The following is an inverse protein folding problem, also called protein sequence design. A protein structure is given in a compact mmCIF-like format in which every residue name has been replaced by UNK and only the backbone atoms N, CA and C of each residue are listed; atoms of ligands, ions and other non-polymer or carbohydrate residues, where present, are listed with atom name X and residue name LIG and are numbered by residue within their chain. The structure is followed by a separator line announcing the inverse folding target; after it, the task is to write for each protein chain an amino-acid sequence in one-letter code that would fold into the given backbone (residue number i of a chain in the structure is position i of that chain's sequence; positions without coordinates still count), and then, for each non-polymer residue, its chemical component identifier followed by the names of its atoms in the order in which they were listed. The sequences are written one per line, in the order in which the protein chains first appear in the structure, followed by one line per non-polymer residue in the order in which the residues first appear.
data_IF_695274731007
#
_entry.id   IF_695274731007
#
_cell.length_a   1.000
_cell.length_b   1.000
_cell.length_c   1.000
_cell.angle_alpha   90.00
_cell.angle_beta   90.00
_cell.angle_gamma   90.00
#
_symmetry.space_group_name_H-M   'P 1'
#
loop_
_entity.id
_entity.type
_entity.pdbx_description
1 polymer ?
#
# COMPACT_ATOMS: atom_id res chain seq x y z
N UNK A 1 -6.76 10.15 40.67
CA UNK A 1 -5.68 10.06 40.21
C UNK A 1 -6.00 9.63 38.53
N UNK A 2 -6.14 10.82 37.74
CA UNK A 2 -6.50 10.56 36.38
C UNK A 2 -5.91 9.38 35.53
N UNK A 3 -7.19 8.45 34.76
CA UNK A 3 -6.20 8.14 34.19
C UNK A 3 -5.89 8.37 32.74
N UNK A 4 -4.18 8.47 32.13
CA UNK A 4 -3.92 9.04 31.20
C UNK A 4 -4.62 8.62 29.52
N UNK A 5 -5.68 8.87 29.20
CA UNK A 5 -6.40 8.55 28.27
C UNK A 5 -5.32 8.54 26.67
N UNK A 6 -4.93 6.93 26.74
CA UNK A 6 -4.57 6.91 25.27
C UNK A 6 -4.83 8.28 23.82
N UNK A 7 -3.89 8.70 23.70
CA UNK A 7 -4.04 9.55 22.53
C UNK A 7 -3.29 9.22 21.14
N UNK A 8 -3.76 9.31 20.22
CA UNK A 8 -3.20 9.13 19.08
C UNK A 8 -1.71 8.70 18.96
N UNK A 9 -1.18 10.11 19.12
CA UNK A 9 0.57 9.95 19.03
C UNK A 9 0.81 8.88 20.22
N UNK A 10 0.39 8.76 21.68
CA UNK A 10 0.90 7.87 22.48
C UNK A 10 0.81 6.78 21.79
N UNK A 11 -0.60 6.39 21.54
CA UNK A 11 -0.37 4.80 20.93
C UNK A 11 0.70 4.28 19.69
N UNK A 12 0.94 5.39 19.37
CA UNK A 12 2.36 5.46 18.13
C UNK A 12 3.37 4.92 19.12
N UNK A 13 3.68 5.79 19.88
CA UNK A 13 4.70 6.00 20.56
C UNK A 13 4.58 4.85 21.54
N UNK A 14 3.85 4.43 22.41
CA UNK A 14 4.15 3.36 22.84
C UNK A 14 4.55 1.61 21.50
N UNK A 15 4.10 1.88 20.44
CA UNK A 15 4.91 0.79 19.38
C UNK A 15 5.78 0.71 18.75
N UNK A 16 6.67 2.03 18.95
CA UNK A 16 7.85 2.45 18.90
C UNK A 16 8.68 2.05 19.78
N UNK A 17 8.18 2.12 21.06
CA UNK A 17 9.32 2.28 22.48
C UNK A 17 9.07 0.52 22.13
N UNK A 18 8.13 -0.09 22.33
CA UNK A 18 8.15 -2.10 21.97
C UNK A 18 9.25 -2.37 20.71
N UNK A 19 9.88 -1.61 20.17
CA UNK A 19 10.39 -2.15 18.62
C UNK A 19 9.47 -2.65 17.80
N UNK A 20 8.42 -2.72 17.56
CA UNK A 20 7.55 -2.88 16.70
C UNK A 20 7.74 -1.96 15.59
N UNK A 21 7.91 -0.79 15.30
CA UNK A 21 7.92 0.00 14.49
C UNK A 21 9.18 1.13 14.44
N UNK A 22 9.42 1.57 13.34
CA UNK A 22 10.31 2.62 13.84
C UNK A 22 10.07 4.11 13.31
N UNK A 23 10.00 4.94 13.81
CA UNK A 23 9.37 6.15 13.57
C UNK A 23 10.14 7.05 12.80
N UNK A 24 9.01 8.01 12.06
CA UNK A 24 9.28 8.82 11.11
C UNK A 24 8.94 10.23 11.60
N UNK A 25 9.59 11.09 11.09
CA UNK A 25 8.86 13.14 11.76
C UNK A 25 7.79 12.80 11.16
N UNK A 26 7.65 12.81 9.35
CA UNK A 26 6.11 12.79 9.16
C UNK A 26 5.21 12.54 9.88
N UNK A 27 5.46 10.89 10.19
CA UNK A 27 4.44 10.28 11.06
C UNK A 27 3.62 11.00 11.97
N UNK A 28 4.66 11.40 12.70
CA UNK A 28 4.63 12.16 14.36
C UNK A 28 4.01 13.38 13.94
N UNK A 29 4.52 14.28 12.91
CA UNK A 29 3.51 15.71 12.34
C UNK A 29 2.31 15.38 12.05
N UNK A 30 1.94 13.81 11.53
CA UNK A 30 0.28 14.29 11.19
C UNK A 30 -0.22 13.25 12.33
N UNK A 31 0.34 12.50 13.46
CA UNK A 31 -0.23 12.12 14.75
C UNK A 31 -0.56 13.37 15.63
N UNK A 32 0.75 14.57 15.78
CA UNK A 32 0.09 15.65 16.15
C UNK A 32 -0.83 16.18 16.29
N UNK A 33 -0.73 16.77 14.48
CA UNK A 33 -2.37 17.11 14.33
C UNK A 33 -3.58 16.11 14.60
N UNK A 34 -3.52 15.12 14.11
CA UNK A 34 -4.61 13.79 15.13
C UNK A 34 -4.58 14.00 16.46
N UNK A 35 -3.74 14.66 17.14
CA UNK A 35 -4.29 14.67 18.37
C UNK A 35 -4.85 15.97 18.77
N UNK A 36 -4.68 16.96 18.32
CA UNK A 36 -5.38 17.88 17.81
C UNK A 36 -7.44 18.05 17.59
N UNK A 37 -7.16 17.41 16.47
CA UNK A 37 -8.89 16.81 16.34
C UNK A 37 -9.20 15.80 17.64
N UNK A 38 -8.54 15.18 17.71
CA UNK A 38 -8.92 14.08 19.20
C UNK A 38 -9.20 15.11 20.07
N UNK A 39 -8.72 16.12 20.70
CA UNK A 39 -9.02 17.01 21.63
C UNK A 39 -10.40 17.64 21.12
N UNK A 40 -10.44 18.17 19.92
CA UNK A 40 -11.50 18.96 19.98
C UNK A 40 -12.58 18.55 19.39
N UNK A 41 -12.72 17.01 19.05
CA UNK A 41 -14.06 15.96 18.79
C UNK A 41 -14.43 15.78 20.49
N UNK A 42 -12.94 15.31 21.37
CA UNK A 42 -13.51 14.64 22.71
C UNK A 42 -14.02 16.21 23.52
N UNK A 43 -13.62 17.43 23.66
CA UNK A 43 -14.17 18.87 24.21
C UNK A 43 -15.59 18.38 24.06
N UNK A 44 -15.88 18.85 22.67
CA UNK A 44 -17.25 18.78 22.14
C UNK A 44 -18.51 17.88 22.38
N UNK A 45 -18.08 16.36 22.87
CA UNK A 45 -18.62 15.11 23.71
C UNK A 45 -19.39 15.76 25.36
N UNK A 46 -18.32 15.92 25.77
CA UNK A 46 -18.28 16.47 27.14
C UNK A 46 -20.05 17.93 27.28
N UNK A 47 -19.83 18.49 27.10
CA UNK A 47 -20.81 19.68 26.61
C UNK A 47 -21.96 19.78 26.32
N UNK A 48 -23.02 19.16 26.33
CA UNK A 48 -23.96 19.06 25.76
C UNK A 48 -24.96 20.42 24.80
N UNK A 49 -24.54 21.36 25.10
CA UNK A 49 -25.31 22.47 24.32
C UNK A 49 -23.80 23.13 23.48
N UNK A 50 -24.43 23.85 22.64
CA UNK A 50 -24.00 24.94 21.69
C UNK A 50 -23.42 24.52 20.70
N UNK A 51 -23.93 24.78 19.26
CA UNK A 51 -22.69 24.62 17.81
C UNK A 51 -22.19 24.04 18.06
N UNK A 52 -22.07 22.51 17.01
CA UNK A 52 -20.86 21.77 16.89
C UNK A 52 -20.25 22.75 16.09
N UNK A 53 -18.87 23.85 16.49
CA UNK A 53 -17.75 23.95 15.71
C UNK A 53 -17.38 23.21 14.66
N UNK A 54 -17.72 23.24 13.46
CA UNK A 54 -16.85 22.56 12.20
C UNK A 54 -15.74 22.06 12.65
N UNK A 55 -15.05 20.64 12.83
CA UNK A 55 -13.87 20.41 13.16
C UNK A 55 -13.33 20.36 11.57
N UNK A 56 -12.16 20.89 11.25
CA UNK A 56 -11.33 20.40 9.77
C UNK A 56 -10.68 18.95 10.23
N UNK A 57 -10.84 17.87 9.73
CA UNK A 57 -10.48 16.60 9.49
C UNK A 57 -9.35 16.39 8.91
N UNK A 58 -9.00 15.35 8.33
CA UNK A 58 -7.89 15.16 8.03
C UNK A 58 -8.22 14.34 6.34
N UNK A 59 -7.33 14.66 5.59
CA UNK A 59 -7.23 13.53 4.28
C UNK A 59 -5.50 13.16 3.85
N UNK A 60 -5.04 12.08 4.25
CA UNK A 60 -4.13 11.72 4.16
C UNK A 60 -3.59 10.82 2.85
N UNK A 61 -2.79 11.49 2.13
CA UNK A 61 -2.49 10.66 0.97
C UNK A 61 -0.81 10.08 1.13
N UNK A 62 -1.24 9.35 0.40
CA UNK A 62 0.87 9.02 -0.22
C UNK A 62 0.99 7.43 -0.44
N UNK A 63 2.22 7.12 -1.39
CA UNK A 63 2.51 5.77 -1.42
C UNK A 63 2.08 4.76 -0.64
N UNK A 64 2.24 3.16 -1.34
CA UNK A 64 1.75 2.27 -0.61
C UNK A 64 2.60 2.01 0.38
N UNK A 65 2.69 1.42 2.07
CA UNK A 65 4.01 1.22 2.83
C UNK A 65 3.87 2.20 3.67
N UNK A 66 3.99 3.75 3.52
CA UNK A 66 4.09 4.32 4.25
C UNK A 66 3.87 4.85 5.12
N UNK A 67 2.05 3.50 6.02
CA UNK A 67 2.34 4.03 7.40
C UNK A 67 1.02 4.51 7.15
N UNK A 68 0.25 5.00 6.44
CA UNK A 68 -1.16 5.75 6.50
C UNK A 68 -2.35 5.05 7.05
N UNK A 69 -2.82 3.70 7.03
CA UNK A 69 -3.55 2.67 7.89
C UNK A 69 -3.22 2.67 9.14
N UNK A 70 -1.87 2.52 9.67
CA UNK A 70 -1.63 2.83 10.98
C UNK A 70 -1.82 4.21 11.77
N UNK A 71 -1.55 5.02 11.28
CA UNK A 71 -1.87 6.16 11.46
C UNK A 71 -3.53 6.54 11.92
N UNK A 72 -4.41 5.98 11.02
CA UNK A 72 -5.38 5.85 10.87
C UNK A 72 -6.12 4.99 12.13
N UNK A 73 -5.15 3.42 12.56
CA UNK A 73 -5.44 2.98 13.42
C UNK A 73 -5.21 3.50 15.03
N UNK A 74 -3.92 4.35 14.82
CA UNK A 74 -3.74 4.93 16.27
C UNK A 74 -5.19 6.43 16.27
N UNK A 75 -5.54 6.54 15.40
CA UNK A 75 -6.53 7.98 15.86
C UNK A 75 -8.07 7.11 15.93
N UNK A 76 -8.28 5.83 15.21
CA UNK A 76 -9.41 5.57 15.70
C UNK A 76 -9.27 4.60 16.62
N UNK A 77 -8.79 3.97 17.65
CA UNK A 77 -8.47 3.10 18.91
C UNK A 77 -8.62 4.31 19.59
N UNK A 78 -7.86 5.64 19.62
CA UNK A 78 -7.55 6.52 20.78
C UNK A 78 -9.30 7.49 20.71
N UNK A 79 -9.87 7.51 19.85
CA UNK A 79 -11.16 8.31 19.54
C UNK A 79 -12.02 7.70 20.58
N UNK A 80 -13.32 7.64 21.31
CA UNK A 80 -14.33 7.75 22.34
C UNK A 80 -15.47 8.05 21.76
N UNK A 81 -16.03 8.73 21.06
CA UNK A 81 -17.07 9.60 20.34
C UNK A 81 -17.84 8.03 19.20
N UNK A 82 -19.23 8.38 19.43
CA UNK A 82 -19.55 7.70 17.91
C UNK A 82 -18.54 7.40 17.14
N UNK A 83 -18.31 6.77 16.56
CA UNK A 83 -17.06 6.53 15.34
C UNK A 83 -17.58 5.55 14.61
N UNK A 84 -17.47 5.70 12.74
CA UNK A 84 -17.48 4.22 12.13
C UNK A 84 -16.15 4.30 11.70
N UNK A 85 -15.51 3.00 11.00
CA UNK A 85 -14.37 2.89 10.15
C UNK A 85 -14.98 1.92 9.36
N UNK A 86 -14.67 2.10 8.23
CA UNK A 86 -14.75 1.48 6.85
C UNK A 86 -13.86 1.48 5.37
N UNK A 87 -13.51 0.49 5.13
CA UNK A 87 -13.14 0.59 3.44
C UNK A 87 -13.86 1.47 3.03
N UNK A 88 -13.71 2.34 1.53
CA UNK A 88 -14.19 3.26 1.29
C UNK A 88 -15.63 2.55 0.67
N UNK A 89 -14.80 1.92 -0.16
CA UNK A 89 -15.75 0.85 -1.25
C UNK A 89 -17.10 0.30 -0.52
N UNK A 90 -16.33 -0.43 0.49
CA UNK A 90 -17.68 -1.14 1.77
C UNK A 90 -19.16 -0.16 1.84
N UNK A 91 -18.34 1.49 2.32
CA UNK A 91 -19.24 2.23 2.40
C UNK A 91 -19.91 2.79 1.65
N UNK A 92 -19.81 2.85 0.37
CA UNK A 92 -20.28 3.03 -0.85
C UNK A 92 -21.52 1.82 -1.13
N UNK A 93 -20.98 0.49 -0.93
CA UNK A 93 -21.67 -0.58 -1.14
C UNK A 93 -23.50 -0.38 -0.36
N UNK A 94 -23.21 0.23 1.29
CA UNK A 94 -24.17 0.27 2.09
C UNK A 94 -24.78 1.50 2.02
N UNK A 95 -24.43 2.58 1.53
CA UNK A 95 -24.61 3.79 1.26
C UNK A 95 -26.01 3.57 -0.10
N UNK A 96 -25.55 3.16 -1.07
CA UNK A 96 -26.10 2.34 -2.37
C UNK A 96 -27.90 1.42 -1.89
N UNK A 97 -27.55 0.74 -1.26
CA UNK A 97 -27.87 0.14 -0.06
C UNK A 97 -29.24 0.76 0.28
N UNK A 98 -28.84 1.65 1.02
CA UNK A 98 -29.96 2.76 2.11
C UNK A 98 -30.65 3.47 0.97
N UNK A 99 -29.81 3.90 0.06
CA UNK A 99 -30.58 5.02 -0.88
C UNK A 99 -31.95 3.97 -1.47
N UNK A 100 -31.44 2.57 -1.79
CA UNK A 100 -32.55 2.09 -2.45
C UNK A 100 -33.54 1.48 -1.70
N UNK A 101 -33.22 1.53 -0.53
CA UNK A 101 -34.44 1.23 1.03
C UNK A 101 -35.45 3.08 0.90
N UNK A 102 -34.68 3.82 0.68
CA UNK A 102 -35.18 5.17 0.79
C UNK A 102 -36.12 5.58 -0.70
N UNK A 103 -36.10 5.26 -1.74
CA UNK A 103 -36.63 5.36 -2.73
C UNK A 103 -38.33 5.85 -2.72
N UNK A 104 -38.61 7.05 -2.95
CA UNK A 104 -39.46 8.12 -3.31
C UNK A 104 -39.40 9.07 -1.93
N UNK A 105 -38.63 9.04 -1.13
CA UNK A 105 -38.03 9.79 -0.50
C UNK A 105 -37.72 10.98 -0.97
N UNK A 106 -37.91 12.33 -0.67
CA UNK A 106 -37.03 13.20 -0.80
C UNK A 106 -36.15 13.58 -0.23
N UNK A 107 -35.09 13.75 -0.75
CA UNK A 107 -33.80 14.19 -0.74
C UNK A 107 -32.90 13.31 0.29
N UNK A 108 -33.19 11.78 0.14
CA UNK A 108 -32.77 10.86 0.23
C UNK A 108 -31.56 10.74 1.24
N UNK A 109 -30.09 11.09 0.45
CA UNK A 109 -29.01 11.39 0.93
C UNK A 109 -29.01 12.17 2.06
N UNK A 110 -29.27 13.14 1.96
CA UNK A 110 -29.44 14.53 3.05
C UNK A 110 -30.06 13.10 4.71
N UNK A 111 -31.75 12.37 4.46
CA UNK A 111 -31.74 11.58 5.30
C UNK A 111 -31.32 10.94 5.79
N UNK A 112 -30.15 10.28 5.27
CA UNK A 112 -28.84 9.13 5.08
C UNK A 112 -28.12 9.76 6.04
N UNK A 113 -27.19 11.29 5.61
CA UNK A 113 -26.32 11.40 6.59
C UNK A 113 -26.93 12.36 7.86
N UNK A 114 -28.25 12.44 8.02
CA UNK A 114 -28.22 12.89 9.36
C UNK A 114 -28.75 11.66 10.24
N UNK A 115 -29.31 10.67 9.90
CA UNK A 115 -29.23 9.14 10.46
C UNK A 115 -27.41 8.88 11.02
N UNK A 116 -26.66 8.99 10.06
CA UNK A 116 -25.64 8.53 10.39
C UNK A 116 -24.75 9.70 11.45
N UNK A 117 -24.83 11.05 11.02
CA UNK A 117 -24.54 11.42 12.39
C UNK A 117 -25.14 11.80 13.28
N UNK A 118 -26.10 11.73 13.59
CA UNK A 118 -26.87 11.01 14.91
C UNK A 118 -25.67 10.07 15.98
N UNK A 119 -25.51 8.82 15.11
CA UNK A 119 -24.70 7.88 15.41
C UNK A 119 -23.26 8.11 15.77
N UNK A 120 -22.82 8.95 14.48
CA UNK A 120 -21.41 8.82 14.47
C UNK A 120 -20.90 10.44 14.16
N UNK A 121 -19.76 11.05 15.02
CA UNK A 121 -19.35 12.17 15.00
C UNK A 121 -18.42 12.16 14.40
N UNK A 122 -17.40 11.08 14.13
CA UNK A 122 -16.08 10.51 13.43
C UNK A 122 -16.50 9.56 12.55
N UNK A 123 -16.30 9.98 11.11
CA UNK A 123 -15.66 8.91 10.09
C UNK A 123 -14.39 8.83 9.56
N UNK A 124 -14.04 7.70 9.77
CA UNK A 124 -12.99 7.15 9.06
C UNK A 124 -12.84 6.16 7.94
N UNK A 125 -12.66 7.39 7.18
CA UNK A 125 -12.57 5.72 5.47
C UNK A 125 -11.01 5.76 5.36
N UNK A 126 -10.72 4.44 5.41
CA UNK A 126 -9.22 3.51 4.70
C UNK A 126 -9.81 3.39 3.22
N UNK A 127 -8.67 3.79 2.75
CA UNK A 127 -8.66 3.29 1.09
C UNK A 127 -9.61 3.92 0.40
N UNK A 128 -9.69 5.18 0.63
CA UNK A 128 -10.35 6.16 -0.15
C UNK A 128 -10.32 6.67 -1.87
N UNK A 129 -11.00 5.61 -2.70
CA UNK A 129 -10.88 5.87 -3.76
C UNK A 129 -12.16 5.59 -4.74
N UNK A 130 -11.89 5.91 -5.68
CA UNK A 130 -13.48 6.74 -6.64
C UNK A 130 -13.06 5.71 -7.91
N UNK A 131 -13.72 4.97 -7.97
CA UNK A 131 -14.02 4.55 -9.87
C UNK A 131 -15.27 4.26 -10.24
N UNK A 132 -16.12 4.10 -9.51
CA UNK A 132 -17.47 3.63 -10.17
C UNK A 132 -18.04 5.50 -10.54
N UNK A 133 -18.61 5.83 -11.66
CA UNK A 133 -19.30 6.28 -11.71
C UNK A 133 -20.83 7.32 -10.90
N UNK A 134 -21.18 6.18 -11.10
CA UNK A 134 -22.32 5.71 -9.76
C UNK A 134 -22.08 6.52 -7.81
N UNK A 135 -20.80 5.91 -7.91
CA UNK A 135 -20.55 6.99 -6.48
C UNK A 135 -20.35 7.67 -6.60
N UNK A 136 -19.66 8.64 -7.60
CA UNK A 136 -19.08 9.94 -8.25
C UNK A 136 -20.35 10.93 -8.40
N UNK A 137 -21.30 10.66 -8.66
CA UNK A 137 -22.29 11.12 -9.11
C UNK A 137 -23.08 11.66 -7.52
N UNK A 138 -23.46 11.10 -6.61
CA UNK A 138 -23.80 11.11 -5.24
C UNK A 138 -22.86 11.48 -4.84
N UNK A 139 -21.75 11.41 -4.02
CA UNK A 139 -20.38 11.92 -3.35
C UNK A 139 -20.80 13.79 -2.59
N UNK A 140 -21.02 14.33 -4.08
CA UNK A 140 -20.89 15.78 -3.53
C UNK A 140 -22.15 16.34 -2.44
N UNK A 141 -23.43 15.75 -3.03
CA UNK A 141 -24.38 16.15 -2.01
C UNK A 141 -24.50 14.92 -1.11
N UNK A 142 -23.97 13.76 -1.09
CA UNK A 142 -23.73 13.08 0.41
C UNK A 142 -22.93 14.22 1.41
N UNK A 143 -21.59 14.38 1.04
CA UNK A 143 -20.60 14.97 1.62
C UNK A 143 -21.09 16.28 2.52
N UNK A 144 -21.95 17.06 1.43
CA UNK A 144 -22.44 18.32 2.14
C UNK A 144 -22.96 18.03 3.15
N UNK A 145 -24.35 17.06 3.07
CA UNK A 145 -25.01 16.74 3.75
C UNK A 145 -24.43 16.40 5.21
N UNK A 146 -23.07 15.45 5.02
CA UNK A 146 -22.58 15.16 6.02
C UNK A 146 -21.84 16.17 6.88
N UNK A 147 -21.20 16.87 6.25
CA UNK A 147 -20.75 18.21 6.78
C UNK A 147 -21.30 19.56 7.47
N UNK A 148 -22.36 19.45 7.18
CA UNK A 148 -23.64 20.26 7.65
C UNK A 148 -23.86 19.84 8.95
N UNK A 149 -24.01 18.47 9.21
CA UNK A 149 -24.56 17.45 10.74
C UNK A 149 -23.10 17.98 11.61
N UNK A 150 -21.77 18.09 10.94
CA UNK A 150 -20.67 18.45 12.02
C UNK A 150 -19.70 17.18 12.26
N UNK A 151 -20.25 16.62 11.17
CA UNK A 151 -19.31 15.02 10.83
C UNK A 151 -18.08 15.03 10.80
N UNK A 152 -16.80 14.65 11.64
CA UNK A 152 -15.44 14.93 10.99
C UNK A 152 -14.63 13.70 10.26
N UNK A 153 -14.29 13.64 8.94
CA UNK A 153 -14.12 12.89 8.43
C UNK A 153 -12.35 12.86 8.70
N UNK A 154 -11.92 11.49 8.84
CA UNK A 154 -10.39 11.13 8.47
C UNK A 154 -10.19 10.55 7.49
N UNK A 155 -9.68 10.28 6.41
CA UNK A 155 -9.79 9.49 5.31
C UNK A 155 -8.00 9.11 4.71
N UNK A 156 -7.94 8.20 4.87
CA UNK A 156 -6.31 7.74 4.01
C UNK A 156 -6.56 7.06 2.36
N UNK A 157 -5.67 7.48 1.55
CA UNK A 157 -6.12 7.15 0.41
C UNK A 157 -4.17 7.31 -0.65
N UNK A 158 -4.04 6.74 -1.23
CA UNK A 158 -2.78 6.08 -2.21
C UNK A 158 -2.82 7.51 -3.21
N UNK A 159 -4.46 8.06 -3.48
CA UNK A 159 -4.30 9.22 -4.92
C UNK A 159 -4.52 10.59 -4.05
N UNK A 160 -3.98 11.58 -4.49
CA UNK A 160 -4.00 13.27 -4.36
C UNK A 160 -5.78 13.29 -4.44
N UNK A 161 -6.27 14.07 -3.62
CA UNK A 161 -7.78 15.11 -3.82
C UNK A 161 -8.19 15.45 -5.34
N UNK A 162 -6.76 15.87 -5.92
CA UNK A 162 -7.27 16.12 -7.24
C UNK A 162 -6.86 15.13 -8.50
N UNK A 163 -6.45 14.28 -7.77
CA UNK A 163 -6.38 13.20 -8.83
C UNK A 163 -7.86 12.13 -8.75
N UNK A 164 -8.42 12.23 -7.89
CA UNK A 164 -9.27 10.95 -7.21
C UNK A 164 -10.40 11.36 -8.85
N UNK A 165 -10.85 10.45 -9.61
CA UNK A 165 -11.68 10.06 -10.68
C UNK A 165 -10.88 10.93 -11.54
N UNK A 166 -9.84 11.44 -11.73
CA UNK A 166 -8.72 11.27 -13.14
C UNK A 166 -9.23 11.10 -14.20
N UNK A 167 -9.40 9.86 -15.28
CA UNK A 167 -10.22 9.61 -16.10
C UNK A 167 -11.33 9.55 -16.20
N UNK A 168 -12.56 9.43 -15.02
CA UNK A 168 -13.43 9.02 -14.80
C UNK A 168 -14.50 10.04 -15.72
N UNK A 169 -15.62 9.39 -16.29
CA UNK A 169 -16.91 9.36 -16.88
C UNK A 169 -17.75 10.99 -16.20
N UNK A 170 -17.65 12.04 -16.69
CA UNK A 170 -18.49 13.06 -16.08
C UNK A 170 -18.01 13.66 -15.11
N UNK A 171 -16.56 13.61 -15.05
CA UNK A 171 -15.38 13.78 -13.95
C UNK A 171 -15.76 15.39 -13.44
N UNK A 172 -16.53 16.62 -14.38
CA UNK A 172 -16.90 17.51 -13.72
C UNK A 172 -18.23 17.71 -12.86
N UNK A 173 -18.94 16.86 -12.57
CA UNK A 173 -19.80 16.45 -11.72
C UNK A 173 -19.44 15.91 -10.33
N UNK A 174 -18.13 15.14 -10.43
CA UNK A 174 -17.15 15.14 -9.20
C UNK A 174 -16.29 15.85 -8.16
N UNK A 175 -16.14 17.32 -9.19
CA UNK A 175 -15.16 18.36 -8.46
C UNK A 175 -15.59 18.53 -7.11
N UNK A 176 -17.23 19.47 -7.43
CA UNK A 176 -17.68 19.42 -6.02
C UNK A 176 -17.84 18.56 -5.07
N UNK A 177 -16.98 17.20 -5.11
CA UNK A 177 -16.90 16.56 -3.92
C UNK A 177 -15.61 16.50 -3.10
N UNK A 178 -14.37 16.86 -4.32
CA UNK A 178 -13.34 16.97 -4.33
C UNK A 178 -13.28 18.62 -3.76
N UNK A 179 -13.66 19.71 -4.11
CA UNK A 179 -13.79 20.72 -3.47
C UNK A 179 -14.05 20.32 -1.80
N UNK A 180 -15.65 19.95 -1.64
CA UNK A 180 -15.79 19.42 -0.02
C UNK A 180 -14.74 18.47 0.64
N UNK A 181 -14.10 17.80 -0.19
CA UNK A 181 -13.13 17.20 1.01
C UNK A 181 -11.98 18.62 1.22
N UNK A 182 -11.05 18.90 0.44
CA UNK A 182 -10.37 19.92 0.72
C UNK A 182 -10.39 21.14 1.62
N UNK A 183 -12.30 21.21 1.37
CA UNK A 183 -12.40 22.45 2.36
C UNK A 183 -12.81 21.81 3.79
N UNK A 184 -12.96 20.62 3.75
CA UNK A 184 -13.73 20.11 5.19
C UNK A 184 -12.64 19.54 6.16
N UNK A 185 -11.52 19.06 4.93
CA UNK A 185 -9.85 18.34 5.58
C UNK A 185 -8.72 18.70 5.07
N UNK A 186 -8.08 18.92 6.27
CA UNK A 186 -6.52 19.52 6.30
C UNK A 186 -5.73 17.89 5.07
N UNK A 187 -5.81 18.28 3.79
CA UNK A 187 -5.08 17.81 3.13
C UNK A 187 -3.33 17.61 2.94
N UNK A 188 -2.84 15.94 3.71
CA UNK A 188 -1.25 16.33 3.71
C UNK A 188 -0.94 15.00 3.19
N UNK A 189 0.09 15.50 2.63
CA UNK A 189 0.84 14.13 1.80
C UNK A 189 1.39 13.87 2.88
N UNK A 190 1.86 12.60 2.75
CA UNK A 190 2.81 11.68 3.59
C UNK A 190 3.94 11.19 2.75
N UNK A 191 5.16 11.85 2.60
CA UNK A 191 6.17 12.34 1.68
C UNK A 191 7.13 11.55 2.51
N UNK A 192 6.68 9.95 3.20
CA UNK A 192 7.72 9.44 3.58
C UNK A 192 8.59 9.00 2.06
N UNK A 193 9.54 9.84 1.69
CA UNK A 193 10.24 9.58 0.97
C UNK A 193 11.05 8.18 0.33
N UNK A 194 10.48 7.32 -0.12
CA UNK A 194 11.51 6.44 -0.50
C UNK A 194 13.15 6.60 -1.22
N UNK A 195 12.96 7.93 -1.02
CA UNK A 195 14.43 8.22 -1.84
C UNK A 195 15.76 7.77 -1.52
N UNK A 196 15.52 7.25 0.03
CA UNK A 196 16.37 6.39 0.08
C UNK A 196 16.75 5.48 -0.47
N UNK A 197 15.56 4.55 -0.15
CA UNK A 197 15.24 3.54 -0.78
C UNK A 197 15.72 3.18 -2.38
N UNK A 198 14.96 4.56 -3.46
CA UNK A 198 15.59 5.03 -4.45
C UNK A 198 16.86 5.17 -5.37
N UNK A 199 17.93 5.81 -4.13
CA UNK A 199 18.85 5.86 -4.22
C UNK A 199 19.86 4.37 -3.74
N UNK A 200 19.50 3.82 -2.87
CA UNK A 200 19.50 2.33 -2.68
C UNK A 200 19.40 1.64 -3.84
N UNK A 201 18.53 1.43 -4.72
CA UNK A 201 18.41 0.47 -5.48
C UNK A 201 19.17 0.94 -6.60
N UNK A 202 19.06 2.40 -6.95
CA UNK A 202 20.34 2.95 -7.89
C UNK A 202 21.56 2.70 -7.83
N UNK A 203 21.94 2.73 -6.27
CA UNK A 203 23.99 2.24 -5.92
C UNK A 203 24.03 0.74 -6.02
N UNK A 204 22.85 -0.22 -5.93
CA UNK A 204 22.79 -1.65 -5.66
C UNK A 204 23.05 -2.47 -7.14
N UNK A 205 23.47 -3.07 -7.68
CA UNK A 205 24.17 -4.30 -8.10
C UNK A 205 22.40 -4.90 -8.45
N UNK A 206 21.67 -5.32 -9.61
CA UNK A 206 20.84 -6.04 -9.38
C UNK A 206 21.19 -7.54 -10.22
N UNK A 207 22.74 -7.55 -10.28
CA UNK A 207 23.06 -9.14 -10.47
C UNK A 207 24.29 -9.13 -9.80
N UNK A 208 24.75 -9.96 -9.19
CA UNK A 208 25.68 -10.85 -8.82
C UNK A 208 26.57 -11.94 -9.67
N UNK A 209 27.58 -11.63 -10.10
CA UNK A 209 28.02 -13.00 -10.92
C UNK A 209 28.98 -13.74 -9.83
N UNK A 210 29.10 -15.09 -9.06
CA UNK A 210 30.01 -16.02 -9.00
C UNK A 210 29.26 -16.17 -7.81
N UNK A 211 28.95 -17.76 -7.40
CA UNK A 211 28.01 -18.14 -5.76
C UNK A 211 29.08 -18.52 -4.85
N UNK A 212 29.41 -17.50 -4.29
CA UNK A 212 30.56 -17.55 -3.17
C UNK A 212 29.86 -16.60 -2.22
N UNK A 213 30.44 -16.87 -0.92
CA UNK A 213 30.14 -16.14 0.34
C UNK A 213 29.88 -14.90 0.11
N UNK A 214 30.46 -13.91 -0.35
CA UNK A 214 30.29 -12.53 -0.68
C UNK A 214 29.21 -12.11 -1.63
N UNK A 215 28.69 -12.93 -2.66
CA UNK A 215 27.27 -12.91 -3.31
C UNK A 215 26.38 -13.14 -2.27
N UNK A 216 26.44 -14.05 -1.62
CA UNK A 216 25.11 -14.15 -0.53
C UNK A 216 25.16 -13.04 0.70
N UNK A 217 26.29 -12.63 1.11
CA UNK A 217 26.57 -11.58 1.81
C UNK A 217 26.31 -10.00 1.15
N UNK A 218 25.94 -9.91 -0.02
CA UNK A 218 25.81 -9.08 -1.08
C UNK A 218 24.41 -9.23 -0.91
N UNK A 219 23.29 -9.91 -1.25
CA UNK A 219 22.42 -10.37 -1.44
C UNK A 219 21.60 -9.90 0.14
N UNK A 220 22.24 -10.81 1.35
CA UNK A 220 21.86 -9.96 2.82
C UNK A 220 21.91 -8.56 3.06
N UNK A 221 22.68 -7.97 2.39
CA UNK A 221 23.32 -6.64 3.17
C UNK A 221 22.21 -5.69 1.96
N UNK A 222 21.66 -6.06 0.44
CA UNK A 222 20.63 -5.33 -0.22
C UNK A 222 19.36 -5.97 0.11
N UNK A 223 19.02 -6.90 0.58
CA UNK A 223 17.38 -7.00 1.65
C UNK A 223 17.20 -6.42 2.67
N UNK A 224 18.54 -6.36 3.30
CA UNK A 224 18.97 -5.81 4.58
C UNK A 224 18.28 -3.81 4.37
N UNK A 225 19.37 -3.35 3.90
CA UNK A 225 18.78 -1.72 3.23
C UNK A 225 17.49 -1.50 2.29
N UNK A 226 16.78 -2.35 1.76
CA UNK A 226 15.53 -2.28 1.54
C UNK A 226 14.46 -2.64 2.29
N UNK A 227 14.95 -3.48 3.30
CA UNK A 227 14.31 -4.10 3.80
C UNK A 227 13.65 -2.66 5.19
N UNK A 228 14.72 -1.37 5.59
CA UNK A 228 14.10 -0.84 6.47
C UNK A 228 13.07 -0.16 6.90
N UNK A 229 13.04 -0.75 8.62
CA UNK A 229 11.66 -0.66 9.55
C UNK A 229 11.00 -1.37 9.35
N UNK A 230 10.96 -2.08 8.29
CA UNK A 230 9.95 -3.25 8.15
C UNK A 230 9.72 -4.58 9.25
N UNK A 231 8.64 -5.35 9.42
CA UNK A 231 8.57 -6.14 10.28
C UNK A 231 9.03 -7.37 8.64
N UNK A 232 10.58 -8.33 9.61
CA UNK A 232 11.05 -9.16 8.55
C UNK A 232 10.04 -10.50 8.61
N UNK A 233 9.76 -11.52 7.93
CA UNK A 233 9.09 -12.50 8.20
C UNK A 233 10.04 -13.80 7.13
N UNK A 234 10.14 -14.98 8.18
CA UNK A 234 10.57 -15.87 7.26
C UNK A 234 9.62 -17.21 7.12
N UNK A 235 8.76 -16.97 7.43
CA UNK A 235 7.52 -17.78 7.39
C UNK A 235 7.14 -18.08 5.50
N UNK A 236 6.75 -19.21 5.07
CA UNK A 236 6.37 -19.50 3.87
C UNK A 236 5.06 -18.45 3.57
N UNK A 237 5.44 -18.29 2.25
CA UNK A 237 4.06 -17.52 1.55
C UNK A 237 3.27 -18.35 1.05
N UNK A 238 2.45 -18.13 0.99
CA UNK A 238 0.35 -18.87 0.50
C UNK A 238 0.41 -17.98 -0.65
N UNK A 239 0.45 -18.83 -1.78
CA UNK A 239 0.37 -18.26 -2.87
C UNK A 239 -0.96 -19.74 -4.02
N UNK A 240 -1.64 -18.74 -4.31
CA UNK A 240 -2.70 -19.83 -4.94
C UNK A 240 -2.96 -21.17 -4.43
N UNK A 241 -3.29 -21.23 -2.87
CA UNK A 241 -3.37 -22.33 -1.63
C UNK A 241 -2.01 -23.11 -1.90
N UNK A 242 -0.98 -22.57 -2.12
CA UNK A 242 0.78 -23.50 -1.96
C UNK A 242 1.53 -22.29 -0.89
N UNK A 243 2.02 -23.20 -0.13
CA UNK A 243 3.33 -22.95 0.66
C UNK A 243 4.44 -22.87 -0.38
N UNK A 244 4.94 -21.32 -0.71
CA UNK A 244 6.45 -21.01 -0.99
C UNK A 244 7.63 -21.09 0.14
N UNK A 245 8.37 -21.46 0.26
CA UNK A 245 9.50 -21.34 1.44
C UNK A 245 9.78 -20.61 0.66
N UNK A 246 10.60 -19.29 1.68
CA UNK A 246 10.91 -18.54 1.39
C UNK A 246 12.20 -17.97 2.53
N UNK A 247 13.72 -17.10 1.95
CA UNK A 247 14.64 -16.69 2.44
C UNK A 247 13.91 -15.74 3.45
N UNK A 248 13.53 -14.86 3.21
CA UNK A 248 12.89 -13.58 4.02
C UNK A 248 12.33 -13.26 2.94
N UNK A 249 11.23 -12.07 4.21
CA UNK A 249 9.98 -11.16 3.23
C UNK A 249 9.87 -9.85 4.23
N UNK A 250 9.32 -8.69 3.71
CA UNK A 250 9.15 -7.97 4.04
C UNK A 250 7.66 -7.49 3.69
N UNK A 251 6.43 -6.65 3.49
CA UNK A 251 5.28 -6.44 3.20
C UNK A 251 5.15 -6.13 1.47
N UNK A 252 6.24 -6.06 0.55
CA UNK A 252 6.96 -5.68 -0.47
C UNK A 252 8.17 -5.75 -1.03
N UNK A 253 8.72 -6.93 -0.40
CA UNK A 253 10.02 -7.55 -0.62
C UNK A 253 9.98 -9.00 -0.26
N UNK A 254 10.34 -9.79 -1.32
CA UNK A 254 10.30 -11.14 -1.01
C UNK A 254 11.78 -11.68 -1.89
N UNK A 255 12.31 -12.63 -0.90
CA UNK A 255 13.42 -13.35 -1.02
C UNK A 255 13.63 -14.60 -1.22
N UNK A 256 13.61 -15.21 -2.33
CA UNK A 256 13.39 -16.85 -2.90
C UNK A 256 15.11 -17.57 -2.87
N UNK A 257 15.09 -18.93 -2.76
CA UNK A 257 15.96 -19.35 -3.33
C UNK A 257 15.85 -19.90 -4.77
N UNK A 258 16.85 -19.89 -6.12
CA UNK A 258 16.44 -20.21 -7.18
C UNK A 258 15.85 -21.88 -7.41
N UNK A 259 16.01 -23.10 -6.69
CA UNK A 259 15.07 -24.52 -6.40
C UNK A 259 14.38 -24.45 -6.05
N UNK A 260 13.74 -23.34 -5.39
CA UNK A 260 12.42 -23.01 -4.36
C UNK A 260 11.60 -22.50 -5.47
N UNK A 261 11.85 -21.41 -6.41
CA UNK A 261 10.71 -20.56 -6.88
C UNK A 261 10.78 -20.95 -8.05
N UNK A 262 11.93 -21.65 -8.67
CA UNK A 262 11.75 -22.25 -10.29
C UNK A 262 11.13 -23.83 -10.02
N UNK A 263 11.38 -24.40 -8.38
CA UNK A 263 11.41 -25.82 -8.99
C UNK A 263 9.92 -26.23 -8.96
N UNK A 264 9.33 -27.44 -9.17
CA UNK A 264 8.05 -28.20 -9.19
C UNK A 264 7.10 -27.67 -7.32
N UNK A 265 5.57 -27.48 -7.44
CA UNK A 265 4.85 -27.37 -8.29
C UNK A 265 4.90 -25.81 -8.45
N UNK A 266 5.47 -25.37 -9.53
CA UNK A 266 5.26 -23.63 -9.82
C UNK A 266 4.53 -23.37 -10.96
N UNK A 267 3.90 -22.36 -10.79
CA UNK A 267 3.11 -21.85 -12.61
C UNK A 267 2.95 -20.88 -12.66
N UNK A 268 3.12 -20.23 -13.75
CA UNK A 268 2.52 -19.07 -14.31
C UNK A 268 1.80 -17.94 -13.62
N UNK A 269 0.85 -18.79 -12.99
CA UNK A 269 -0.13 -17.70 -11.94
C UNK A 269 0.50 -17.53 -10.71
N UNK A 270 1.39 -18.50 -10.06
CA UNK A 270 1.92 -17.81 -8.78
C UNK A 270 3.23 -16.41 -9.26
N UNK A 271 3.27 -16.71 -10.36
CA UNK A 271 4.72 -16.09 -10.87
C UNK A 271 4.04 -14.37 -11.07
N UNK A 272 2.40 -14.32 -11.23
CA UNK A 272 1.33 -13.40 -11.58
C UNK A 272 1.04 -12.67 -10.18
N UNK A 273 0.65 -13.98 -9.14
CA UNK A 273 -0.02 -13.20 -8.01
C UNK A 273 1.44 -13.15 -6.67
N UNK A 274 2.57 -13.47 -7.16
CA UNK A 274 4.08 -12.71 -6.58
C UNK A 274 4.02 -11.07 -6.93
N UNK A 275 4.17 -10.89 -8.69
CA UNK A 275 4.17 -9.84 -8.99
C UNK A 275 3.25 -9.31 -8.55
N UNK A 276 1.88 -8.92 -8.14
CA UNK A 276 1.08 -8.28 -7.64
C UNK A 276 1.53 -8.10 -6.54
N UNK A 277 2.27 -8.88 -5.45
CA UNK A 277 2.21 -8.41 -4.17
C UNK A 277 3.49 -8.44 -3.71
N UNK A 278 4.44 -8.43 -4.44
CA UNK A 278 5.70 -8.16 -3.98
C UNK A 278 6.21 -7.24 -5.75
N UNK A 279 6.61 -5.88 -5.69
CA UNK A 279 7.56 -5.29 -6.67
C UNK A 279 9.07 -5.24 -6.33
N UNK A 280 9.38 -5.88 -5.32
CA UNK A 280 10.85 -5.94 -5.57
C UNK A 280 11.31 -7.65 -5.21
N UNK A 281 11.53 -8.13 -6.22
CA UNK A 281 12.26 -9.83 -5.94
C UNK A 281 13.45 -10.24 -6.06
N UNK A 282 13.73 -11.01 -5.15
CA UNK A 282 15.72 -11.19 -4.80
C UNK A 282 15.50 -13.29 -5.06
N UNK A 283 16.07 -13.35 -5.85
CA UNK A 283 16.68 -14.72 -6.34
C UNK A 283 18.56 -15.04 -5.95
N UNK A 284 18.23 -15.84 -5.09
CA UNK A 284 19.76 -16.58 -5.20
C UNK A 284 20.15 -18.04 -5.65
N UNK A 285 21.55 -17.93 -5.65
CA UNK A 285 22.32 -19.46 -5.64
C UNK A 285 21.19 -20.00 -7.71
N UNK A 286 21.75 -18.90 -8.54
CA UNK A 286 20.83 -19.47 -9.76
C UNK A 286 22.02 -20.02 -10.36
N UNK A 287 21.83 -21.40 -10.73
CA UNK A 287 23.05 -22.11 -11.14
C UNK A 287 23.12 -21.66 -12.90
N UNK A 288 24.49 -21.73 -13.73
CA UNK A 288 24.16 -21.87 -14.80
C UNK A 288 23.22 -22.83 -15.61
N UNK A 289 22.50 -22.43 -16.06
CA UNK A 289 21.61 -23.13 -16.90
C UNK A 289 21.04 -23.82 -17.67
N UNK A 290 22.03 -24.38 -18.18
CA UNK A 290 22.61 -25.70 -18.88
C UNK A 290 22.71 -26.96 -18.28
N UNK A 291 23.12 -26.97 -16.83
CA UNK A 291 23.07 -27.52 -15.47
C UNK A 291 21.30 -28.12 -14.71
N UNK A 292 20.78 -27.18 -15.04
CA UNK A 292 19.42 -27.38 -14.69
C UNK A 292 18.20 -28.51 -15.85
N UNK A 293 17.49 -28.63 -15.20
CA UNK A 293 16.38 -29.61 -15.77
C UNK A 293 15.19 -28.47 -16.51
N UNK A 294 15.14 -29.04 -17.65
CA UNK A 294 13.96 -28.23 -18.36
C UNK A 294 12.43 -27.35 -17.91
N UNK A 295 12.20 -28.57 -16.92
CA UNK A 295 11.15 -27.67 -16.25
C UNK A 295 11.61 -26.65 -15.80
N UNK A 296 13.09 -26.71 -14.65
CA UNK A 296 13.56 -25.48 -13.94
C UNK A 296 13.92 -24.24 -15.24
N UNK A 297 14.14 -24.43 -15.93
CA UNK A 297 14.73 -23.51 -17.22
C UNK A 297 13.47 -22.95 -17.61
N UNK A 298 12.29 -23.19 -18.21
CA UNK A 298 10.91 -23.15 -18.33
C UNK A 298 10.32 -22.24 -17.27
N UNK A 299 10.46 -23.05 -16.30
CA UNK A 299 9.89 -22.03 -14.77
C UNK A 299 10.45 -20.70 -15.02
N UNK A 300 12.15 -20.64 -14.69
CA UNK A 300 13.38 -18.70 -15.15
C UNK A 300 12.41 -18.22 -16.05
N UNK A 301 12.53 -18.87 -17.25
CA UNK A 301 12.11 -17.86 -18.25
C UNK A 301 10.60 -17.85 -18.30
N UNK A 302 9.63 -18.53 -17.42
CA UNK A 302 8.30 -17.45 -17.59
C UNK A 302 8.29 -16.40 -16.46
N UNK A 303 9.21 -16.99 -15.65
CA UNK A 303 9.42 -15.93 -14.17
C UNK A 303 9.77 -14.77 -14.48
N UNK A 304 10.84 -14.61 -15.47
CA UNK A 304 11.37 -13.54 -15.95
C UNK A 304 10.46 -12.95 -16.85
N UNK A 305 9.57 -13.33 -17.81
CA UNK A 305 8.81 -12.55 -18.80
C UNK A 305 7.99 -12.23 -18.09
N UNK A 306 7.54 -12.60 -16.56
CA UNK A 306 6.21 -12.42 -16.13
C UNK A 306 6.65 -11.48 -15.38
N UNK A 307 7.62 -11.07 -14.85
CA UNK A 307 8.10 -10.13 -14.04
C UNK A 307 8.86 -9.03 -14.47
N UNK A 308 9.32 -9.29 -15.88
CA UNK A 308 9.68 -8.04 -17.06
C UNK A 308 8.39 -7.48 -17.47
N UNK A 309 7.11 -7.84 -17.48
CA UNK A 309 6.07 -7.32 -17.81
C UNK A 309 5.27 -6.76 -16.75
N UNK A 310 5.38 -6.98 -15.58
CA UNK A 310 5.49 -6.30 -14.71
C UNK A 310 5.84 -5.37 -13.82
N UNK A 311 6.76 -5.25 -14.55
CA UNK A 311 8.22 -4.13 -14.44
C UNK A 311 8.31 -4.40 -12.53
N UNK A 312 8.46 -5.43 -12.20
CA UNK A 312 9.46 -5.68 -10.95
C UNK A 312 10.78 -5.79 -11.10
N UNK A 313 11.14 -5.18 -9.72
CA UNK A 313 12.92 -4.94 -9.23
C UNK A 313 13.10 -6.59 -9.44
N UNK A 314 14.01 -6.96 -10.09
CA UNK A 314 14.35 -8.36 -10.12
C UNK A 314 16.00 -8.46 -9.76
N UNK A 315 15.60 -8.71 -8.60
CA UNK A 315 17.49 -8.86 -8.31
C UNK A 315 18.22 -10.05 -8.30
N UNK A 316 19.21 -10.42 -8.72
CA UNK A 316 19.83 -12.24 -8.70
C UNK A 316 20.97 -12.37 -8.18
N UNK A 317 21.49 -13.04 -7.87
CA UNK A 317 22.66 -13.85 -7.62
C UNK A 317 22.81 -14.97 -8.29
N UNK A 318 23.91 -15.44 -9.11
CA UNK A 318 23.48 -16.24 -10.11
C UNK A 318 25.78 -17.21 -10.15
N UNK A 319 26.04 -17.91 -10.72
CA UNK A 319 26.88 -19.12 -11.11
C UNK A 319 27.85 -18.03 -11.78
N UNK A 320 27.26 -17.72 -12.77
CA UNK A 320 27.90 -17.26 -14.23
C UNK A 320 27.51 -15.57 -14.45
N UNK A 321 28.07 -14.73 -15.11
CA UNK A 321 27.52 -13.56 -15.61
C UNK A 321 26.38 -13.98 -16.92
N UNK A 322 25.30 -12.85 -17.07
CA UNK A 322 23.83 -12.89 -17.46
C UNK A 322 24.10 -13.86 -19.18
N UNK A 323 25.34 -13.11 -19.67
CA UNK A 323 25.68 -13.71 -20.88
C UNK A 323 25.75 -15.09 -20.93
N UNK A 324 26.49 -15.68 -20.21
CA UNK A 324 26.88 -16.95 -20.24
C UNK A 324 26.11 -17.75 -19.47
N UNK A 325 24.73 -17.34 -18.87
CA UNK A 325 23.72 -17.92 -17.93
C UNK A 325 23.53 -19.06 -19.00
N UNK A 326 22.88 -19.06 -19.86
CA UNK A 326 22.54 -20.42 -20.60
C UNK A 326 23.27 -20.49 -21.93
N UNK A 327 24.13 -21.74 -22.34
CA UNK A 327 24.92 -21.88 -23.78
C UNK A 327 24.00 -22.89 -24.11
N UNK A 328 22.87 -23.80 -23.40
CA UNK A 328 22.22 -24.96 -23.98
C UNK A 328 21.75 -24.35 -25.80
N UNK A 329 21.64 -25.45 -26.90
CA UNK A 329 20.86 -25.33 -28.23
C UNK A 329 19.34 -25.38 -28.05
N UNK A 330 18.79 -25.80 -27.50
CA UNK A 330 17.16 -26.23 -27.67
C UNK A 330 16.42 -25.21 -27.16
N UNK A 331 17.02 -24.15 -26.37
CA UNK A 331 15.81 -22.92 -25.59
C UNK A 331 16.87 -21.67 -26.00
N UNK A 332 17.81 -21.69 -27.31
CA UNK A 332 18.81 -20.68 -27.71
C UNK A 332 18.18 -19.51 -28.05
N UNK A 333 16.99 -19.55 -28.70
CA UNK A 333 16.27 -18.29 -29.14
C UNK A 333 15.64 -17.92 -28.53
N UNK A 334 14.81 -18.59 -27.53
CA UNK A 334 13.60 -18.06 -26.30
C UNK A 334 15.15 -17.27 -25.26
N UNK A 335 15.68 -17.95 -24.87
CA UNK A 335 17.25 -17.30 -24.26
C UNK A 335 17.22 -16.26 -24.30
N UNK A 336 17.72 -16.52 -25.39
CA UNK A 336 18.30 -14.80 -25.97
C UNK A 336 17.32 -13.35 -25.47
N UNK A 337 16.07 -13.46 -25.57
CA UNK A 337 15.38 -12.35 -25.52
C UNK A 337 15.34 -12.48 -23.81
N UNK A 338 15.12 -13.79 -23.29
CA UNK A 338 15.77 -13.54 -21.59
C UNK A 338 16.70 -12.93 -21.12
N UNK A 339 17.66 -12.72 -21.70
CA UNK A 339 18.75 -12.31 -21.36
C UNK A 339 18.84 -10.78 -21.49
N UNK A 340 18.09 -10.45 -23.25
CA UNK A 340 18.43 -8.66 -23.38
C UNK A 340 17.14 -8.39 -22.05
N UNK A 341 16.02 -8.78 -21.25
CA UNK A 341 15.53 -8.58 -20.31
C UNK A 341 16.13 -8.27 -19.09
N UNK A 342 16.57 -9.46 -18.93
CA UNK A 342 17.77 -9.28 -17.43
C UNK A 342 18.25 -8.20 -17.72
N UNK A 343 19.50 -8.10 -18.92
CA UNK A 343 19.92 -6.80 -19.10
C UNK A 343 19.31 -5.44 -18.97
N UNK A 344 18.14 -5.42 -19.76
CA UNK A 344 17.75 -4.29 -19.25
C UNK A 344 16.69 -3.89 -17.98
N UNK A 345 16.25 -4.93 -17.55
CA UNK A 345 16.39 -4.99 -15.59
C UNK A 345 17.31 -4.29 -14.75
N UNK A 346 18.60 -4.38 -15.28
CA UNK A 346 19.48 -4.24 -14.63
C UNK A 346 20.18 -2.48 -14.58
N UNK A 347 19.39 -1.76 -15.93
CA UNK A 347 19.40 -0.71 -16.37
C UNK A 347 18.56 0.31 -15.39
N UNK A 348 18.82 1.94 -15.08
CA UNK A 348 18.69 2.52 -14.57
C UNK A 348 17.07 3.04 -14.76
N UNK A 349 16.86 2.91 -16.36
CA UNK A 349 15.41 3.21 -17.09
C UNK A 349 14.59 2.11 -16.37
N UNK A 350 14.42 1.17 -16.05
CA UNK A 350 13.89 -0.49 -15.25
C UNK A 350 13.62 0.12 -14.20
N UNK A 351 14.89 0.83 -13.49
CA UNK A 351 14.12 1.00 -11.88
C UNK A 351 13.31 2.21 -12.09
N UNK A 352 13.29 3.38 -12.59
CA UNK A 352 11.86 4.13 -13.43
C UNK A 352 10.57 4.36 -13.68
N UNK A 353 9.76 3.73 -12.76
CA UNK A 353 8.36 4.42 -13.17
C UNK A 353 7.30 4.19 -11.75
N UNK A 354 7.18 5.30 -11.40
CA UNK A 354 6.25 5.73 -10.50
C UNK A 354 4.37 5.30 -10.61
#
# INVERSE_FOLDING_TARGET
MSSNAATPLSLYMEQVAKGYLESHVDQIEVLKYLNEIYKKIHKNYFFKKILYKKITGLYLWGGVGVGKTLILDCFYHASRVGKLRLHFHAFMRKLHQELFLCQGQKNPLKAIAKKLALEYRLICFDEFLVTNVADAMILAEFFRALFDHGVCLVATSNTAPDQLYEHGLQRQRFIPAINLIKEHTKVWHLAIERDYRKRVLEQLPSYYSSLNVASEQAMQHVFAKLSEGQSLAQSALLVNDREITIKQKTSNIVWFDFNIICGRPRSQLDYLAIADQYPIVLISSVPKLDKVSPDKLVSFINLVDIFYDAKIRLIISAEVPIIELYQGKEYQITFKRIESRLIEMQTQKYAHFE
#
